data_IF_007473327486
#
_entry.id   IF_007473327486
#
_cell.length_a   1.000
_cell.length_b   1.000
_cell.length_c   1.000
_cell.angle_alpha   90.00
_cell.angle_beta   90.00
_cell.angle_gamma   90.00
#
_symmetry.space_group_name_H-M   'P 1'
#
loop_
_entity.id
_entity.type
_entity.pdbx_description
1 polymer ?
#
# COMPACT_ATOMS: atom_id res chain seq x y z
N UNK A 1 10.80 -16.62 -5.11
CA UNK A 1 9.62 -17.29 -4.59
C UNK A 1 10.18 -18.22 -3.13
N UNK A 2 11.47 -18.71 -3.12
CA UNK A 2 11.89 -19.69 -1.78
C UNK A 2 11.76 -19.03 -0.35
N UNK A 3 11.72 -17.86 -0.13
CA UNK A 3 12.10 -17.05 1.09
C UNK A 3 10.33 -17.46 2.25
N UNK A 4 9.87 -17.80 1.51
CA UNK A 4 7.98 -18.04 2.08
C UNK A 4 7.96 -19.38 3.01
N UNK A 5 8.80 -20.63 2.58
CA UNK A 5 8.52 -21.59 2.91
C UNK A 5 9.19 -21.97 4.26
N UNK A 6 10.25 -21.44 4.39
CA UNK A 6 10.93 -21.34 5.96
C UNK A 6 11.04 -20.78 6.60
N UNK A 7 10.02 -19.53 7.20
CA UNK A 7 9.91 -18.54 8.40
C UNK A 7 7.98 -18.28 8.19
N UNK A 8 8.01 -18.95 9.53
CA UNK A 8 6.46 -19.40 9.51
C UNK A 8 5.65 -17.99 10.28
N UNK A 9 6.85 -16.90 10.61
CA UNK A 9 6.63 -15.56 10.99
C UNK A 9 5.86 -14.87 9.84
N UNK A 10 4.31 -14.09 10.30
CA UNK A 10 3.92 -13.17 9.57
C UNK A 10 4.69 -12.12 9.66
N UNK A 11 5.06 -11.64 10.92
CA UNK A 11 6.23 -10.51 10.97
C UNK A 11 7.04 -10.00 9.72
N UNK A 12 7.75 -11.48 9.87
CA UNK A 12 9.04 -11.16 8.53
C UNK A 12 8.87 -11.61 7.04
N UNK A 13 7.27 -12.08 6.89
CA UNK A 13 6.61 -11.98 5.39
C UNK A 13 6.14 -10.64 5.40
N UNK A 14 5.77 -10.30 6.19
CA UNK A 14 4.89 -9.40 5.22
C UNK A 14 6.14 -8.06 5.46
N UNK A 15 7.15 -8.12 6.38
CA UNK A 15 8.48 -7.07 6.02
C UNK A 15 8.95 -7.32 4.85
N UNK A 16 9.22 -9.08 4.31
CA UNK A 16 9.55 -9.15 2.92
C UNK A 16 8.82 -8.43 1.66
N UNK A 17 7.41 -9.00 1.78
CA UNK A 17 6.89 -8.29 0.82
C UNK A 17 6.39 -6.33 0.83
N UNK A 18 6.82 -6.14 2.12
CA UNK A 18 6.71 -4.36 2.58
C UNK A 18 7.96 -3.92 1.23
N UNK A 19 9.46 -4.63 1.61
CA UNK A 19 10.02 -4.36 1.24
C UNK A 19 10.52 -4.38 -0.36
N UNK A 20 9.71 -5.72 -0.71
CA UNK A 20 10.12 -6.17 -2.10
C UNK A 20 9.41 -4.89 -3.00
N UNK A 21 7.83 -4.78 -2.54
CA UNK A 21 7.29 -3.36 -2.88
C UNK A 21 7.84 -1.80 -2.83
N UNK A 22 8.48 -2.23 -2.30
CA UNK A 22 9.59 -0.53 -2.51
C UNK A 22 10.37 -0.56 -3.27
N UNK A 23 11.01 -2.07 -3.46
CA UNK A 23 11.86 -1.77 -4.80
C UNK A 23 11.78 -1.78 -6.05
N UNK A 24 10.48 -2.65 -6.02
CA UNK A 24 9.26 -2.40 -7.21
C UNK A 24 9.12 -1.00 -7.53
N UNK A 25 8.17 -0.18 -6.61
CA UNK A 25 8.16 1.44 -7.02
C UNK A 25 9.39 1.57 -7.62
N UNK A 26 10.60 1.69 -6.79
CA UNK A 26 11.57 2.61 -7.21
C UNK A 26 12.22 1.87 -8.30
N UNK A 27 12.08 0.85 -8.88
CA UNK A 27 12.42 0.66 -10.64
C UNK A 27 10.90 0.33 -11.31
N UNK A 28 9.72 1.29 -11.05
CA UNK A 28 8.44 1.45 -12.00
C UNK A 28 7.43 0.29 -12.48
N UNK A 29 8.41 -1.00 -11.54
CA UNK A 29 7.31 -1.98 -11.75
C UNK A 29 6.01 -2.09 -10.98
N UNK A 30 5.22 -0.82 -10.95
CA UNK A 30 3.99 -1.04 -10.40
C UNK A 30 3.12 -1.94 -10.22
N UNK A 31 3.32 -2.59 -11.57
CA UNK A 31 1.77 -3.69 -11.01
C UNK A 31 2.69 -4.75 -9.74
N UNK A 32 3.77 -5.16 -9.71
CA UNK A 32 4.39 -6.07 -9.03
C UNK A 32 4.46 -5.39 -7.51
N UNK A 33 4.61 -3.71 -7.73
CA UNK A 33 4.79 -3.73 -6.43
C UNK A 33 2.97 -3.17 -5.77
N UNK A 34 1.92 -3.03 -6.33
CA UNK A 34 0.94 -3.28 -5.85
C UNK A 34 0.26 -4.76 -5.53
N UNK A 35 0.82 -5.71 -5.93
CA UNK A 35 0.73 -6.91 -5.49
C UNK A 35 1.26 -7.48 -4.43
N UNK A 36 2.70 -6.74 -3.71
CA UNK A 36 3.13 -6.95 -2.89
C UNK A 36 2.87 -5.75 -1.51
N UNK A 37 2.18 -4.78 -1.79
CA UNK A 37 1.70 -3.97 -0.74
C UNK A 37 0.37 -4.72 -0.70
N UNK A 38 -0.49 -5.78 -1.56
CA UNK A 38 -1.69 -5.99 -1.08
C UNK A 38 -1.58 -7.64 -0.24
N UNK A 39 -0.27 -7.92 -0.53
CA UNK A 39 -0.10 -9.06 0.53
C UNK A 39 0.31 -8.73 1.87
N UNK A 40 1.20 -7.42 1.97
CA UNK A 40 1.26 -6.86 3.22
C UNK A 40 0.12 -6.69 4.01
N UNK A 41 -1.06 -6.22 2.77
CA UNK A 41 -2.21 -5.67 3.75
C UNK A 41 -3.85 -6.73 3.40
N UNK A 42 -3.11 -8.48 3.18
CA UNK A 42 -3.78 -9.20 3.79
C UNK A 42 -3.28 -10.14 5.32
N UNK A 43 -2.21 -9.59 5.17
CA UNK A 43 -1.30 -9.92 6.81
C UNK A 43 -1.81 -8.94 7.39
N UNK A 44 -1.73 -7.62 7.75
CA UNK A 44 -1.81 -6.98 8.48
C UNK A 44 -2.61 -5.45 7.81
N UNK A 45 -4.41 -5.86 7.83
CA UNK A 45 -4.83 -4.87 7.10
C UNK A 45 -4.80 -3.65 7.36
N UNK A 46 -4.13 -3.62 8.61
CA UNK A 46 -4.08 -1.61 9.45
C UNK A 46 -2.42 -1.36 8.88
N UNK A 47 -2.02 -1.66 8.20
CA UNK A 47 -0.43 -1.52 7.71
C UNK A 47 -0.41 0.23 6.93
N UNK A 48 -0.38 0.60 7.84
CA UNK A 48 -0.58 2.75 7.19
C UNK A 48 0.33 2.61 5.84
N UNK A 49 1.32 2.36 6.25
CA UNK A 49 2.47 2.11 5.25
C UNK A 49 2.29 1.92 3.76
N UNK A 50 1.80 0.60 3.74
CA UNK A 50 1.18 0.11 2.72
C UNK A 50 -0.15 0.70 1.57
N UNK A 51 -0.98 1.19 2.78
CA UNK A 51 -1.95 1.71 2.21
C UNK A 51 -1.95 3.20 1.55
N UNK A 52 -0.84 3.55 2.28
CA UNK A 52 -0.14 5.08 1.62
C UNK A 52 -0.02 5.11 0.11
N UNK A 53 1.46 3.78 0.24
CA UNK A 53 2.26 3.32 -1.09
C UNK A 53 1.15 2.92 -2.40
N UNK A 54 0.34 2.13 -2.13
CA UNK A 54 -0.73 1.52 -2.52
C UNK A 54 -1.48 2.22 -3.15
N UNK A 55 -1.81 2.96 -2.50
CA UNK A 55 -2.97 4.57 -2.73
C UNK A 55 -1.85 5.79 -4.11
N UNK A 56 -1.07 5.35 -3.78
CA UNK A 56 -0.12 6.14 -4.22
C UNK A 56 0.07 5.93 -5.86
N UNK A 57 0.04 4.46 -5.36
CA UNK A 57 0.44 3.93 -7.18
C UNK A 57 -0.79 4.14 -8.28
N UNK A 58 -2.01 3.68 -7.19
CA UNK A 58 -3.11 3.52 -7.68
C UNK A 58 -3.63 5.25 -8.55
N UNK A 59 -3.45 6.05 -7.75
CA UNK A 59 -3.53 7.50 -7.86
C UNK A 59 -2.79 8.02 -8.89
N UNK A 60 -0.98 7.11 -8.92
CA UNK A 60 -0.56 7.80 -10.68
C UNK A 60 -1.12 6.93 -11.98
N UNK A 61 -2.24 5.97 -11.90
CA UNK A 61 -2.57 4.83 -12.49
C UNK A 61 -3.73 5.65 -13.01
N UNK A 62 -3.98 6.69 -12.32
CA UNK A 62 -5.21 7.29 -12.61
C UNK A 62 -6.80 7.00 -11.86
N UNK A 63 -6.09 5.46 -11.25
CA UNK A 63 -7.45 5.05 -10.30
C UNK A 63 -7.81 5.94 -8.83
N UNK A 64 -8.30 7.10 -9.39
CA UNK A 64 -8.82 8.13 -8.06
C UNK A 64 -9.37 7.33 -6.94
N UNK A 65 -10.73 6.83 -7.46
CA UNK A 65 -11.35 6.22 -6.35
C UNK A 65 -10.54 5.17 -5.73
N UNK A 66 -10.03 3.95 -6.25
CA UNK A 66 -9.34 2.82 -5.68
C UNK A 66 -8.50 3.47 -4.66
N UNK A 67 -7.46 5.04 -5.43
CA UNK A 67 -6.44 5.59 -4.36
C UNK A 67 -6.97 6.33 -3.04
N UNK A 68 -8.50 6.95 -3.20
CA UNK A 68 -8.55 6.92 -1.87
C UNK A 68 -9.21 6.45 -0.87
N UNK A 69 -9.71 5.33 -1.13
CA UNK A 69 -10.59 4.17 -0.31
C UNK A 69 -9.19 4.18 0.22
N UNK A 70 -7.86 3.71 -0.14
CA UNK A 70 -6.56 3.12 0.72
C UNK A 70 -6.53 4.52 1.59
N UNK A 71 -6.20 5.47 1.02
CA UNK A 71 -5.89 7.03 2.16
C UNK A 71 -6.94 6.86 2.52
N UNK A 72 -7.73 7.04 3.03
CA UNK A 72 -9.45 7.42 3.48
C UNK A 72 -9.22 6.27 4.86
N UNK A 73 -8.95 5.12 4.91
CA UNK A 73 -8.67 3.83 5.45
C UNK A 73 -7.31 4.37 6.55
N UNK A 74 -6.18 4.78 5.83
CA UNK A 74 -4.84 4.83 6.69
C UNK A 74 -5.23 6.69 7.69
N UNK A 75 -5.74 6.98 7.16
CA UNK A 75 -6.11 8.32 7.36
C UNK A 75 -7.28 7.94 8.96
N UNK A 76 -8.28 7.11 8.86
CA UNK A 76 -8.57 6.92 10.16
C UNK A 76 -7.85 6.29 10.47
N UNK A 77 -6.80 5.46 10.27
CA UNK A 77 -5.50 5.04 11.80
C UNK A 77 -4.86 6.16 12.54
N UNK A 78 -5.11 7.38 11.90
CA UNK A 78 -4.25 8.56 12.32
C UNK A 78 -3.02 8.96 11.43
N UNK A 79 -3.00 9.12 9.84
CA UNK A 79 -1.73 8.98 9.39
C UNK A 79 -2.10 10.27 8.48
N UNK A 80 -1.21 11.35 9.13
CA UNK A 80 -1.28 12.73 8.25
C UNK A 80 -1.37 13.12 6.93
N UNK A 81 -0.23 11.61 6.48
CA UNK A 81 0.03 11.81 4.92
C UNK A 81 -0.64 11.28 3.85
N UNK A 82 -1.14 10.42 4.67
CA UNK A 82 -2.85 10.00 3.79
C UNK A 82 -4.02 11.20 4.28
N UNK A 83 -3.97 11.52 4.87
CA UNK A 83 -4.69 13.02 5.50
C UNK A 83 -4.57 14.02 4.21
N UNK A 84 -3.64 14.32 3.89
CA UNK A 84 -2.54 15.40 3.10
C UNK A 84 -3.56 14.95 1.56
N UNK A 85 -2.98 13.59 1.00
CA UNK A 85 -3.64 12.57 0.55
C UNK A 85 -4.60 12.96 -0.07
N UNK A 86 -5.63 12.64 1.11
CA UNK A 86 -7.16 12.41 1.04
C UNK A 86 -7.46 13.86 0.68
N UNK A 87 -7.42 15.32 1.17
CA UNK A 87 -7.21 16.11 1.19
C UNK A 87 -6.97 16.92 -0.40
N UNK A 88 -6.03 16.69 -1.32
CA UNK A 88 -5.82 16.99 -2.13
C UNK A 88 -6.14 15.95 -3.45
N UNK A 89 -6.67 14.88 -3.06
CA UNK A 89 -6.97 14.24 -4.46
C UNK A 89 -8.32 13.56 -4.53
N UNK A 90 -8.84 13.55 -3.30
CA UNK A 90 -10.30 13.05 -2.73
C UNK A 90 -11.40 13.61 -2.86
N UNK A 91 -11.58 15.06 -3.46
CA UNK A 91 -12.38 16.46 -3.07
C UNK A 91 -13.83 16.03 -3.91
N UNK A 92 -13.80 14.58 -4.56
CA UNK A 92 -15.01 14.19 -5.36
C UNK A 92 -15.58 12.76 -5.17
N UNK A 93 -16.45 13.00 -4.98
CA UNK A 93 -17.63 11.37 -4.87
C UNK A 93 -17.24 10.58 -3.64
N UNK A 94 -17.38 10.12 -2.45
CA UNK A 94 -17.50 9.08 -1.64
C UNK A 94 -19.06 8.83 -1.80
#
# INVERSE_FOLDING_TARGET
ELAIQYLPNATYIKSLYFNRGLAYQKIKKDREALQDYTQVLQIEPDHTKALINRGIIKYQQKQIRPACQDWIRAKKLGNQKAEKNVKKACQCCI
#
